data_IF_710090146111
#
_entry.id   IF_710090146111
#
_cell.length_a   1.000
_cell.length_b   1.000
_cell.length_c   1.000
_cell.angle_alpha   90.00
_cell.angle_beta   90.00
_cell.angle_gamma   90.00
#
_symmetry.space_group_name_H-M   'P 1'
#
loop_
_entity.id
_entity.type
_entity.pdbx_description
1 polymer ?
#
# COMPACT_ATOMS: atom_id res chain seq x y z
N UNK A 1 -23.68 6.23 21.14
CA UNK A 1 -22.56 5.56 21.97
C UNK A 1 -22.37 4.00 21.24
N UNK A 2 -21.44 3.95 20.57
CA UNK A 2 -20.95 3.23 19.76
C UNK A 2 -20.29 2.06 20.62
N UNK A 3 -20.93 0.66 20.81
CA UNK A 3 -20.20 -0.24 21.42
C UNK A 3 -18.72 -0.34 21.97
N UNK A 4 -18.49 -0.63 22.87
CA UNK A 4 -16.74 -0.54 23.10
C UNK A 4 -16.10 -2.06 22.27
N UNK A 5 -16.80 -3.31 22.40
CA UNK A 5 -17.06 -4.62 21.64
C UNK A 5 -17.00 -3.99 20.37
N UNK A 6 -17.11 -3.48 19.49
CA UNK A 6 -16.92 -2.71 17.78
C UNK A 6 -15.97 -2.48 17.69
N UNK A 7 -15.01 -1.77 18.47
CA UNK A 7 -13.59 -1.03 18.36
C UNK A 7 -12.84 -1.87 18.44
N UNK A 8 -12.90 -2.63 19.53
CA UNK A 8 -11.69 -3.90 19.38
C UNK A 8 -11.22 -4.67 18.00
N UNK A 9 -13.08 -5.06 17.90
CA UNK A 9 -13.21 -5.89 16.83
C UNK A 9 -12.40 -5.09 15.34
N UNK A 10 -12.75 -4.06 14.84
CA UNK A 10 -12.08 -3.48 13.86
C UNK A 10 -10.41 -3.18 14.00
N UNK A 11 -10.12 -2.99 15.19
CA UNK A 11 -8.96 -2.90 15.37
C UNK A 11 -7.98 -4.03 15.52
N UNK A 12 -8.97 -5.32 15.78
CA UNK A 12 -8.10 -6.87 15.61
C UNK A 12 -8.43 -7.23 13.93
N UNK A 13 -9.56 -6.74 13.08
CA UNK A 13 -9.63 -7.27 11.97
C UNK A 13 -8.45 -6.29 11.02
N UNK A 14 -8.24 -5.42 11.33
CA UNK A 14 -7.07 -4.03 10.99
C UNK A 14 -6.12 -5.31 11.26
N UNK A 15 -5.27 -5.43 12.11
CA UNK A 15 -4.11 -5.84 12.74
C UNK A 15 -3.80 -7.17 11.87
N UNK A 16 -4.88 -8.16 12.23
CA UNK A 16 -4.83 -9.43 11.27
C UNK A 16 -4.95 -9.27 9.82
N UNK A 17 -5.53 -8.24 9.04
CA UNK A 17 -5.65 -7.90 7.80
C UNK A 17 -3.90 -7.74 7.22
N UNK A 18 -3.46 -6.29 8.26
CA UNK A 18 -2.57 -6.69 7.79
C UNK A 18 -0.90 -8.01 8.06
N UNK A 19 -1.59 -8.68 9.00
CA UNK A 19 -0.65 -9.47 9.37
C UNK A 19 -0.64 -10.60 8.19
N UNK A 20 -2.42 -10.47 7.51
CA UNK A 20 -2.47 -11.51 6.45
C UNK A 20 -2.28 -11.22 5.18
N UNK A 21 -1.48 -9.90 5.32
CA UNK A 21 -1.17 -9.23 4.06
C UNK A 21 0.32 -9.31 3.85
N UNK A 22 0.77 -9.75 4.48
CA UNK A 22 2.25 -9.83 4.78
C UNK A 22 3.07 -8.88 4.70
N UNK A 23 2.89 -8.06 5.74
CA UNK A 23 3.82 -6.75 6.31
C UNK A 23 5.23 -6.94 5.99
N UNK A 24 6.04 -8.40 6.35
CA UNK A 24 7.22 -8.96 5.47
C UNK A 24 7.43 -8.23 4.79
N UNK A 25 6.77 -8.74 3.62
CA UNK A 25 6.53 -8.60 2.36
C UNK A 25 7.36 -6.98 2.08
N UNK A 26 6.43 -6.08 2.82
CA UNK A 26 6.38 -4.95 2.79
C UNK A 26 7.63 -4.17 3.76
N UNK A 27 8.00 -4.43 4.53
CA UNK A 27 9.50 -4.89 4.98
C UNK A 27 10.56 -5.23 4.32
N UNK A 28 10.69 -6.15 3.68
CA UNK A 28 11.50 -6.56 2.81
C UNK A 28 11.61 -5.95 1.62
N UNK A 29 10.43 -5.37 1.06
CA UNK A 29 10.06 -4.57 -0.41
C UNK A 29 10.58 -2.91 -0.27
N UNK A 30 9.96 -2.30 0.59
CA UNK A 30 10.35 -0.68 0.69
C UNK A 30 11.11 -0.40 2.20
N UNK A 31 12.19 -1.44 2.30
CA UNK A 31 12.89 -1.24 4.11
C UNK A 31 12.22 -0.99 5.06
N UNK A 32 11.24 -0.97 5.38
CA UNK A 32 10.40 -0.44 6.11
C UNK A 32 10.32 -1.51 7.14
N UNK A 33 10.40 -1.16 8.59
CA UNK A 33 10.52 -2.32 9.55
C UNK A 33 8.70 -2.46 10.21
N UNK A 34 8.19 -3.75 9.89
CA UNK A 34 6.54 -3.66 10.08
C UNK A 34 6.42 -3.82 11.16
N UNK A 35 7.25 -3.67 12.00
CA UNK A 35 7.13 -2.86 13.86
C UNK A 35 6.61 -1.58 13.49
N UNK A 36 7.70 -0.69 13.05
CA UNK A 36 7.48 0.66 13.16
C UNK A 36 5.84 1.39 12.84
N UNK A 37 5.59 0.31 11.48
CA UNK A 37 4.00 0.58 11.17
C UNK A 37 2.93 0.10 12.08
N UNK A 38 3.04 -1.04 12.41
CA UNK A 38 2.07 -1.11 13.40
C UNK A 38 1.85 -0.27 15.15
N UNK A 39 3.50 0.08 15.50
CA UNK A 39 3.94 1.07 16.26
C UNK A 39 3.16 2.49 16.07
N UNK A 40 3.36 3.00 14.87
CA UNK A 40 2.59 4.45 14.58
C UNK A 40 0.90 4.29 15.56
N UNK A 41 0.16 3.47 15.83
CA UNK A 41 -1.15 3.44 15.67
C UNK A 41 -1.00 3.72 17.42
N UNK A 42 -0.11 3.56 18.18
CA UNK A 42 -0.21 3.88 19.38
C UNK A 42 0.65 5.10 19.84
N UNK A 43 1.23 5.62 19.06
CA UNK A 43 1.62 7.31 19.29
C UNK A 43 0.67 8.26 19.89
N UNK A 44 1.11 8.32 21.14
CA UNK A 44 0.73 9.19 21.96
C UNK A 44 0.07 10.34 21.91
N UNK A 45 0.71 11.16 20.65
CA UNK A 45 0.55 12.15 19.84
C UNK A 45 -0.01 12.27 18.16
N UNK A 46 -1.74 12.95 17.96
CA UNK A 46 -1.78 13.23 17.04
C UNK A 46 -1.09 13.80 15.55
N UNK A 47 -0.18 14.89 16.26
CA UNK A 47 0.63 15.46 15.56
C UNK A 47 1.96 14.63 15.05
N UNK A 48 2.47 13.85 16.17
CA UNK A 48 3.37 12.93 15.79
C UNK A 48 2.99 11.55 15.20
N UNK A 49 1.89 11.30 15.33
CA UNK A 49 1.11 9.94 14.67
C UNK A 49 1.31 10.48 12.98
N UNK A 50 1.02 11.66 12.52
CA UNK A 50 0.79 11.59 11.33
C UNK A 50 1.51 12.35 10.65
N UNK A 51 2.85 13.42 10.95
CA UNK A 51 4.03 13.36 10.67
C UNK A 51 4.60 11.97 11.00
N UNK A 52 4.73 10.80 11.17
CA UNK A 52 5.41 10.38 10.86
C UNK A 52 5.50 8.97 9.95
N UNK A 53 3.70 8.95 9.84
CA UNK A 53 3.24 8.31 8.79
C UNK A 53 3.54 8.58 7.17
N UNK A 54 3.47 10.24 7.49
CA UNK A 54 3.63 11.06 6.06
C UNK A 54 4.79 10.21 5.48
N UNK A 55 5.68 10.85 6.68
CA UNK A 55 7.39 10.51 6.32
C UNK A 55 7.36 8.79 5.86
N UNK A 56 6.91 8.18 6.32
CA UNK A 56 6.75 6.56 5.56
C UNK A 56 6.40 6.38 4.78
N UNK A 57 5.67 6.65 4.11
CA UNK A 57 4.31 6.69 3.33
C UNK A 57 5.61 7.05 2.35
N UNK A 58 6.04 8.37 2.25
CA UNK A 58 6.56 9.06 1.60
C UNK A 58 8.19 8.63 1.16
N UNK A 59 8.89 8.08 2.10
CA UNK A 59 9.86 7.36 1.65
C UNK A 59 9.85 6.37 0.90
N UNK A 60 8.54 5.59 1.15
CA UNK A 60 7.99 4.59 0.32
C UNK A 60 7.45 4.64 -1.05
N UNK A 61 7.21 5.63 -1.30
CA UNK A 61 6.66 6.12 -2.19
C UNK A 61 8.16 6.04 -3.22
N UNK A 62 8.98 7.29 -2.83
CA UNK A 62 10.13 7.32 -3.22
C UNK A 62 11.05 6.02 -3.43
N UNK A 63 11.41 4.99 -2.91
CA UNK A 63 11.84 3.45 -3.03
C UNK A 63 11.26 3.14 -3.89
N UNK A 64 9.85 3.01 -4.09
CA UNK A 64 9.01 2.78 -5.34
C UNK A 64 9.16 2.79 -6.74
N UNK A 65 8.98 4.53 -6.84
CA UNK A 65 9.27 5.49 -7.72
C UNK A 65 11.46 4.85 -7.97
N UNK A 66 12.40 4.78 -7.65
CA UNK A 66 13.20 4.80 -7.56
C UNK A 66 13.78 3.40 -8.12
N UNK A 67 12.66 2.26 -8.00
CA UNK A 67 12.89 0.63 -8.32
C UNK A 67 12.79 0.64 -9.63
N UNK A 68 11.04 1.38 -10.25
CA UNK A 68 10.58 1.32 -10.96
C UNK A 68 11.36 2.17 -12.34
N UNK A 69 12.36 2.99 -12.15
CA UNK A 69 13.12 3.42 -13.14
C UNK A 69 14.40 2.83 -12.78
N UNK A 70 14.79 2.13 -12.40
CA UNK A 70 15.64 0.99 -12.37
C UNK A 70 16.95 2.03 -12.08
N UNK A 71 17.20 2.39 -11.05
CA UNK A 71 18.18 3.64 -11.16
C UNK A 71 18.61 4.37 -9.67
N UNK A 72 19.67 3.81 -8.80
CA UNK A 72 19.73 4.27 -8.06
C UNK A 72 20.04 5.87 -7.99
N UNK A 73 20.91 6.76 -8.90
CA UNK A 73 21.17 7.77 -9.02
C UNK A 73 20.96 8.59 -9.30
N UNK A 74 18.87 8.37 -9.38
CA UNK A 74 17.88 9.70 -9.34
C UNK A 74 17.79 9.55 -7.69
N UNK A 75 17.77 8.52 -6.63
CA UNK A 75 17.61 8.71 -5.40
C UNK A 75 17.49 10.06 -4.85
N UNK A 76 18.54 11.02 -4.98
CA UNK A 76 18.86 12.11 -4.71
C UNK A 76 17.69 13.13 -5.05
N UNK A 77 17.91 13.14 -6.21
CA UNK A 77 16.84 13.84 -7.19
C UNK A 77 15.07 14.04 -6.80
N UNK A 78 15.00 12.45 -6.59
CA UNK A 78 13.45 12.16 -5.50
C UNK A 78 13.60 12.60 -4.54
N UNK A 79 14.72 12.50 -3.61
CA UNK A 79 14.35 12.97 -2.41
C UNK A 79 13.70 14.81 -2.86
N UNK A 80 14.33 14.94 -3.38
CA UNK A 80 14.05 16.57 -3.52
C UNK A 80 12.55 16.92 -4.15
N UNK A 81 11.64 15.95 -4.69
CA UNK A 81 10.38 16.05 -5.22
C UNK A 81 9.75 16.84 -3.85
N UNK A 82 9.29 16.90 -4.07
CA UNK A 82 7.70 17.71 -3.57
C UNK A 82 6.52 16.07 -3.18
N UNK A 83 6.02 16.13 -2.27
CA UNK A 83 5.37 14.91 -2.15
C UNK A 83 4.12 14.92 -2.79
N UNK A 84 3.37 16.54 -2.94
CA UNK A 84 1.90 16.60 -3.76
C UNK A 84 2.60 17.62 -4.77
N UNK A 85 1.41 18.22 -5.45
CA UNK A 85 1.38 18.94 -6.76
C UNK A 85 2.06 18.51 -8.29
N UNK A 86 1.98 19.39 -9.31
CA UNK A 86 1.64 18.32 -11.10
C UNK A 86 2.70 17.59 -11.16
N UNK A 87 4.30 18.05 -10.46
CA UNK A 87 5.71 17.92 -10.43
C UNK A 87 6.05 16.96 -9.51
N UNK A 88 5.21 16.37 -8.60
CA UNK A 88 5.63 15.76 -7.24
C UNK A 88 5.77 14.26 -7.29
N UNK A 89 5.73 13.52 -6.24
CA UNK A 89 6.20 12.00 -6.20
C UNK A 89 5.03 11.43 -6.94
N UNK A 90 3.93 12.39 -6.08
CA UNK A 90 2.63 11.39 -6.35
C UNK A 90 2.00 11.21 -7.58
N UNK A 91 2.23 12.60 -8.34
CA UNK A 91 2.00 12.62 -9.80
C UNK A 91 2.85 11.46 -10.36
N UNK A 92 4.11 11.22 -9.96
CA UNK A 92 5.59 10.80 -10.92
C UNK A 92 4.74 9.24 -10.84
N UNK A 93 4.63 9.04 -9.86
CA UNK A 93 4.30 8.00 -9.59
C UNK A 93 3.07 7.05 -10.13
N UNK A 94 1.96 7.91 -10.40
CA UNK A 94 1.18 7.57 -10.89
C UNK A 94 0.79 7.43 -12.31
N UNK A 95 2.16 8.97 -13.10
CA UNK A 95 2.61 8.52 -14.14
C UNK A 95 3.16 7.58 -14.54
N UNK A 96 4.21 7.07 -14.06
CA UNK A 96 4.73 5.15 -13.80
C UNK A 96 3.94 4.39 -13.71
N UNK A 97 2.28 4.02 -13.16
CA UNK A 97 1.51 3.35 -13.07
C UNK A 97 2.41 2.64 -11.98
N UNK A 98 2.59 3.26 -10.73
CA UNK A 98 3.03 2.50 -9.72
C UNK A 98 1.69 2.50 -8.91
N UNK A 99 1.20 3.49 -8.91
CA UNK A 99 -0.25 3.95 -8.19
C UNK A 99 -1.08 4.31 -8.90
N UNK A 100 -2.43 3.71 -8.53
CA UNK A 100 -3.31 4.17 -9.14
C UNK A 100 -4.30 5.13 -8.76
N UNK A 101 -5.46 5.49 -9.43
CA UNK A 101 -6.19 7.05 -8.71
C UNK A 101 -6.40 6.65 -7.40
N UNK A 102 -7.13 5.82 -7.23
CA UNK A 102 -7.21 5.91 -5.54
C UNK A 102 -6.37 5.67 -4.44
N UNK A 103 -5.11 5.23 -4.70
CA UNK A 103 -3.53 5.22 -3.77
C UNK A 103 -3.38 6.88 -3.87
N UNK A 104 -3.36 7.38 -5.49
CA UNK A 104 -2.92 8.83 -5.62
C UNK A 104 -3.70 10.12 -4.74
N UNK A 105 -5.45 9.83 -4.59
CA UNK A 105 -5.90 10.41 -3.96
C UNK A 105 -5.38 10.43 -2.45
N UNK A 106 -5.47 9.13 -2.00
CA UNK A 106 -5.12 8.69 -0.16
C UNK A 106 -4.03 9.40 -0.10
N UNK A 107 -3.08 9.27 -0.86
CA UNK A 107 -1.68 9.96 -0.29
C UNK A 107 -1.68 11.37 -0.33
N UNK A 108 -2.28 12.30 -1.37
CA UNK A 108 -3.05 13.37 -1.52
C UNK A 108 -3.39 13.58 -0.28
N UNK A 109 -4.38 13.25 0.82
CA UNK A 109 -4.86 13.46 1.65
C UNK A 109 -4.09 13.25 2.92
N UNK A 110 -3.27 12.19 3.03
CA UNK A 110 -1.91 12.26 4.07
C UNK A 110 -1.29 13.45 3.95
N UNK A 111 -1.02 13.85 2.49
CA UNK A 111 0.24 14.74 2.84
C UNK A 111 -0.40 16.09 2.94
N UNK A 112 -1.98 16.47 2.90
CA UNK A 112 -2.92 17.49 2.86
C UNK A 112 -2.12 17.73 4.43
N UNK A 113 -3.10 16.64 5.47
CA UNK A 113 -3.54 16.35 6.54
C UNK A 113 -1.95 16.68 7.12
N UNK A 114 -0.89 15.90 6.66
CA UNK A 114 0.66 16.42 7.16
C UNK A 114 0.90 17.94 7.33
N UNK A 115 0.84 18.53 6.53
CA UNK A 115 0.74 19.80 5.59
C UNK A 115 0.38 20.68 7.12
N UNK A 116 -1.26 20.61 7.47
CA UNK A 116 -1.74 20.74 8.01
C UNK A 116 -1.51 21.11 9.27
N UNK A 117 -1.10 19.85 10.24
CA UNK A 117 -0.15 19.10 11.28
C UNK A 117 1.06 20.10 11.74
N UNK A 118 1.99 19.88 10.18
CA UNK A 118 3.39 20.36 10.45
C UNK A 118 3.34 21.53 10.46
N UNK A 119 2.30 22.54 9.57
CA UNK A 119 2.87 24.08 9.28
C UNK A 119 2.06 25.39 9.70
N UNK A 120 0.36 24.65 10.51
CA UNK A 120 -0.18 25.46 11.18
C UNK A 120 -0.60 25.72 12.68
N UNK A 121 0.21 26.59 13.29
CA UNK A 121 -0.09 26.54 14.93
C UNK A 121 -1.54 26.50 15.19
N UNK A 122 -2.26 26.83 14.67
CA UNK A 122 -3.96 26.13 15.25
C UNK A 122 -4.34 25.02 15.59
N UNK A 123 -3.42 24.22 14.89
CA UNK A 123 -3.83 22.67 15.06
C UNK A 123 -3.25 21.83 16.37
N UNK A 124 -2.52 22.31 16.87
CA UNK A 124 -1.40 22.14 17.99
C UNK A 124 -1.77 21.93 18.96
N UNK A 125 -2.28 20.50 19.48
CA UNK A 125 -3.10 20.06 20.46
C UNK A 125 -4.24 19.76 20.41
N UNK A 126 -4.93 20.04 18.88
CA UNK A 126 -6.08 19.63 18.42
C UNK A 126 -5.88 17.83 18.03
N UNK A 127 -7.07 17.48 18.35
CA UNK A 127 -6.85 15.86 18.02
C UNK A 127 -7.44 15.58 16.69
N UNK A 128 -6.74 14.44 16.14
CA UNK A 128 -7.11 14.24 14.22
C UNK A 128 -9.04 14.33 14.38
N UNK A 129 -9.11 14.03 15.03
CA UNK A 129 -11.06 13.85 14.91
C UNK A 129 -11.54 15.26 15.31
N UNK A 130 -10.61 16.14 16.07
CA UNK A 130 -11.48 17.20 16.44
C UNK A 130 -11.08 17.89 15.40
N UNK A 131 -9.73 17.73 14.10
CA UNK A 131 -9.29 18.64 13.22
C UNK A 131 -10.50 18.31 11.73
N UNK A 132 -10.62 17.03 11.91
CA UNK A 132 -11.71 16.14 11.40
C UNK A 132 -13.03 16.87 10.70
N UNK A 133 -13.77 17.09 12.37
CA UNK A 133 -14.68 17.48 12.07
C UNK A 133 -15.29 18.90 12.40
N UNK A 134 -13.48 19.57 12.00
CA UNK A 134 -13.87 21.60 12.39
C UNK A 134 -14.29 21.75 10.90
N UNK A 135 -13.55 20.72 9.97
CA UNK A 135 -13.93 20.74 8.51
C UNK A 135 -15.37 21.19 7.72
N UNK A 136 -15.56 22.36 6.83
CA UNK A 136 -17.03 22.05 6.53
C UNK A 136 -17.51 20.91 5.61
N UNK A 137 -18.89 20.52 6.11
CA UNK A 137 -19.48 19.07 5.56
C UNK A 137 -18.80 18.36 3.95
N UNK A 138 -18.79 19.10 3.77
CA UNK A 138 -18.31 18.61 2.28
C UNK A 138 -16.77 18.17 1.92
N UNK A 139 -15.91 18.72 2.37
CA UNK A 139 -14.49 18.50 3.11
C UNK A 139 -14.72 17.29 3.65
N UNK A 140 -14.89 17.35 4.91
CA UNK A 140 -15.04 15.94 6.04
C UNK A 140 -15.72 14.96 5.47
N UNK A 141 -16.33 14.95 4.65
CA UNK A 141 -17.04 13.75 3.60
C UNK A 141 -16.35 12.86 2.81
N UNK A 142 -15.37 14.35 1.81
CA UNK A 142 -14.47 13.96 0.69
C UNK A 142 -13.05 13.58 1.04
N UNK A 143 -13.01 14.05 2.67
CA UNK A 143 -11.26 13.38 3.11
C UNK A 143 -11.92 12.20 3.66
N UNK A 144 -13.05 11.62 4.37
CA UNK A 144 -12.82 10.58 4.89
C UNK A 144 -13.55 9.29 3.98
N UNK A 145 -14.16 9.80 3.38
CA UNK A 145 -14.58 8.83 1.81
C UNK A 145 -12.99 8.39 1.03
N UNK A 146 -12.44 9.61 0.67
CA UNK A 146 -11.21 9.30 -0.05
C UNK A 146 -9.84 8.40 0.44
N UNK A 147 -9.88 8.74 2.08
CA UNK A 147 -9.13 7.67 3.15
C UNK A 147 -9.53 6.27 3.07
N UNK A 148 -10.74 5.95 3.15
CA UNK A 148 -11.33 4.83 3.38
C UNK A 148 -11.77 4.25 1.94
N UNK A 149 -11.15 4.42 0.98
CA UNK A 149 -11.44 4.06 -0.42
C UNK A 149 -12.51 3.93 -0.81
N UNK A 150 -13.86 4.71 -0.10
CA UNK A 150 -14.82 4.80 -0.58
C UNK A 150 -15.14 4.92 -2.09
N UNK A 151 -16.30 4.72 -2.90
CA UNK A 151 -16.44 5.49 -3.96
C UNK A 151 -17.98 6.39 -3.12
N UNK A 152 -17.63 7.79 -2.78
CA UNK A 152 -18.58 8.70 -2.16
C UNK A 152 -19.69 9.19 -2.66
N UNK A 153 -20.62 8.54 -3.63
CA UNK A 153 -20.95 9.32 -4.83
C UNK A 153 -22.76 9.93 -4.13
N UNK A 154 -22.74 9.62 -2.70
CA UNK A 154 -23.55 10.05 -1.47
C UNK A 154 -22.89 10.26 -0.21
N UNK A 155 -23.17 11.41 0.16
CA UNK A 155 -22.57 11.94 1.26
C UNK A 155 -23.36 10.98 2.23
N UNK A 156 -22.68 10.19 2.76
CA UNK A 156 -23.30 9.39 4.31
C UNK A 156 -23.00 10.18 5.44
N UNK A 157 -23.51 11.04 6.35
CA UNK A 157 -23.54 11.59 7.59
C UNK A 157 -22.68 10.34 8.77
N UNK A 158 -22.89 8.95 8.18
CA UNK A 158 -22.53 8.14 9.46
C UNK A 158 -20.78 7.91 9.04
N UNK A 159 -20.48 7.77 7.71
CA UNK A 159 -19.32 7.77 7.23
C UNK A 159 -18.50 9.01 7.73
N UNK A 160 -18.71 10.03 7.90
CA UNK A 160 -18.11 11.25 8.34
C UNK A 160 -17.91 11.24 9.81
N UNK A 161 -18.81 10.92 10.43
CA UNK A 161 -18.84 10.46 11.59
C UNK A 161 -17.75 9.21 12.58
N UNK A 162 -17.98 8.11 11.76
CA UNK A 162 -17.30 7.05 11.65
C UNK A 162 -15.58 8.10 11.50
N UNK A 163 -15.35 8.34 10.71
CA UNK A 163 -14.11 9.21 10.60
C UNK A 163 -13.59 10.39 11.27
N UNK A 164 -14.22 10.92 12.09
CA UNK A 164 -14.19 11.71 13.00
C UNK A 164 -13.73 10.85 14.67
N UNK A 165 -14.46 10.37 14.73
CA UNK A 165 -14.28 9.40 15.99
C UNK A 165 -13.28 8.60 15.96
N UNK A 166 -12.85 7.64 14.71
CA UNK A 166 -12.02 6.80 14.86
C UNK A 166 -10.73 7.34 13.66
N UNK A 167 -10.37 8.95 13.80
CA UNK A 167 -9.76 9.41 13.02
C UNK A 167 -8.53 8.63 12.78
N UNK A 168 -7.37 8.26 14.04
CA UNK A 168 -6.49 7.84 13.76
C UNK A 168 -6.25 6.59 12.84
N UNK A 169 -7.19 5.18 13.37
CA UNK A 169 -7.28 4.39 12.73
C UNK A 169 -7.67 4.31 11.01
N UNK A 170 -8.45 5.28 11.06
CA UNK A 170 -8.62 5.52 9.60
C UNK A 170 -7.41 5.89 8.42
N UNK A 171 -7.09 7.09 8.94
CA UNK A 171 -5.94 7.75 8.50
C UNK A 171 -4.55 6.64 8.92
N UNK A 172 -4.59 5.91 9.57
CA UNK A 172 -3.72 4.90 9.64
C UNK A 172 -3.80 3.35 8.44
N UNK A 173 -5.07 2.84 8.61
CA UNK A 173 -5.65 2.35 7.80
C UNK A 173 -5.06 2.84 6.14
N UNK A 174 -5.31 4.12 5.74
CA UNK A 174 -5.45 4.26 4.50
C UNK A 174 -3.69 4.56 4.27
N UNK A 175 -2.97 4.91 4.75
CA UNK A 175 -1.46 4.88 5.05
C UNK A 175 -0.94 3.27 4.48
N UNK A 176 -1.56 2.59 5.54
CA UNK A 176 -1.39 1.16 5.33
C UNK A 176 -1.80 0.41 3.79
N UNK A 177 -2.96 0.58 3.34
CA UNK A 177 -3.39 0.13 2.22
C UNK A 177 -2.10 1.05 1.04
N UNK A 178 -2.00 2.17 1.11
CA UNK A 178 -0.94 2.85 0.37
C UNK A 178 -0.05 2.26 0.33
N UNK A 179 0.74 1.44 0.90
CA UNK A 179 2.00 1.05 1.64
C UNK A 179 1.81 -0.50 0.21
N UNK A 180 1.08 -1.11 0.91
CA UNK A 180 0.33 -2.48 -0.06
C UNK A 180 0.37 -2.15 -1.16
N UNK A 181 -0.22 -0.92 -2.08
CA UNK A 181 -0.08 -1.05 -3.34
C UNK A 181 0.89 -0.42 -3.64
N UNK A 182 1.88 0.56 -3.22
CA UNK A 182 3.44 0.42 -3.33
C UNK A 182 4.04 -0.73 -3.59
N UNK A 183 3.84 -1.80 -2.62
CA UNK A 183 4.71 -2.93 -2.16
C UNK A 183 4.23 -4.03 -3.32
N UNK A 184 3.14 -3.84 -3.57
CA UNK A 184 2.62 -4.68 -5.38
C UNK A 184 3.24 -3.99 -6.34
N UNK A 185 2.88 -3.09 -6.50
CA UNK A 185 3.52 -2.41 -8.04
C UNK A 185 5.46 -2.97 -7.80
N UNK A 186 6.13 -2.52 -6.84
CA UNK A 186 7.35 -2.85 -6.39
C UNK A 186 7.51 -4.70 -7.33
N UNK A 187 6.76 -5.29 -5.85
CA UNK A 187 6.96 -6.82 -6.66
C UNK A 187 6.82 -7.41 -8.38
N UNK A 188 5.25 -6.67 -8.86
CA UNK A 188 5.46 -6.75 -9.87
C UNK A 188 6.13 -6.28 -10.41
N UNK A 189 7.04 -4.85 -10.97
CA UNK A 189 8.15 -4.73 -11.41
C UNK A 189 9.32 -5.65 -11.61
N UNK A 190 9.69 -6.01 -9.83
CA UNK A 190 10.78 -7.24 -9.84
C UNK A 190 10.64 -8.11 -10.14
N UNK A 191 9.50 -8.49 -10.66
CA UNK A 191 9.03 -10.02 -11.47
C UNK A 191 9.80 -9.51 -13.06
N UNK A 192 8.69 -8.64 -13.70
CA UNK A 192 9.37 -7.82 -14.62
C UNK A 192 10.63 -7.80 -15.69
N UNK A 193 11.06 -7.17 -14.31
CA UNK A 193 12.94 -7.21 -14.80
C UNK A 193 13.64 -8.94 -14.83
N UNK A 194 12.88 -9.37 -13.38
CA UNK A 194 13.61 -10.62 -13.72
C UNK A 194 13.26 -11.85 -15.28
N UNK A 195 12.08 -11.30 -15.64
CA UNK A 195 11.60 -12.08 -17.12
C UNK A 195 12.93 -11.50 -17.86
N UNK A 196 12.52 -10.50 -18.09
CA UNK A 196 13.50 -9.70 -18.89
C UNK A 196 15.25 -10.19 -19.15
N UNK A 197 15.25 -10.08 -17.71
CA UNK A 197 17.26 -10.59 -17.59
C UNK A 197 17.10 -11.98 -18.35
N UNK A 198 15.81 -13.03 -17.33
CA UNK A 198 16.16 -14.72 -18.20
C UNK A 198 16.14 -14.58 -19.16
N UNK A 199 14.69 -13.92 -20.25
CA UNK A 199 15.02 -13.36 -21.96
C UNK A 199 16.42 -13.14 -22.85
N UNK A 200 16.95 -12.16 -21.62
CA UNK A 200 18.46 -11.83 -22.45
C UNK A 200 19.39 -12.82 -21.76
N UNK A 201 19.16 -13.82 -21.49
CA UNK A 201 20.32 -14.85 -20.65
C UNK A 201 19.94 -16.18 -21.84
N UNK A 202 18.92 -15.87 -22.57
CA UNK A 202 18.73 -17.21 -23.04
C UNK A 202 18.62 -16.88 -24.73
N UNK A 203 18.98 -15.42 -24.90
CA UNK A 203 18.77 -15.14 -26.30
C UNK A 203 20.49 -15.16 -26.20
N UNK A 204 21.24 -15.20 -25.27
CA UNK A 204 22.94 -15.26 -25.39
C UNK A 204 23.33 -16.51 -25.17
N UNK A 205 22.23 -17.48 -24.91
CA UNK A 205 22.48 -18.85 -24.69
C UNK A 205 22.56 -19.44 -26.14
N UNK A 206 21.24 -18.75 -26.83
CA UNK A 206 21.35 -18.95 -28.28
C UNK A 206 22.04 -18.73 -29.02
N UNK A 207 22.75 -17.70 -29.00
CA UNK A 207 24.38 -16.98 -29.89
C UNK A 207 25.17 -17.76 -29.27
N UNK A 208 25.65 -17.94 -28.34
CA UNK A 208 26.93 -19.66 -27.62
C UNK A 208 26.72 -20.76 -28.46
N UNK A 209 25.22 -21.15 -28.32
CA UNK A 209 25.08 -22.38 -29.06
C UNK A 209 25.67 -22.31 -30.87
N UNK A 210 25.22 -21.37 -31.14
CA UNK A 210 26.17 -21.20 -32.67
C UNK A 210 26.98 -20.73 -32.84
N UNK A 211 27.89 -20.15 -32.38
CA UNK A 211 29.16 -20.11 -31.86
C UNK A 211 29.85 -21.40 -31.70
N UNK A 212 29.30 -22.59 -31.09
CA UNK A 212 30.25 -23.82 -31.02
C UNK A 212 30.89 -23.55 -29.49
N UNK A 213 30.15 -22.40 -28.60
CA UNK A 213 30.44 -22.51 -27.28
C UNK A 213 29.49 -23.04 -26.64
N UNK A 214 30.20 -24.85 -25.93
CA UNK A 214 28.90 -25.44 -24.95
C UNK A 214 29.46 -24.63 -23.91
N UNK A 215 30.00 -24.32 -23.34
CA UNK A 215 30.49 -24.15 -21.85
C UNK A 215 29.32 -22.91 -21.94
N UNK A 216 29.89 -21.76 -22.27
CA UNK A 216 28.75 -20.70 -21.91
C UNK A 216 27.18 -20.79 -22.34
N UNK A 217 26.85 -21.78 -23.34
CA UNK A 217 25.58 -22.09 -23.29
C UNK A 217 25.08 -22.68 -22.16
N UNK A 218 25.48 -23.55 -21.46
CA UNK A 218 25.18 -24.48 -20.41
C UNK A 218 25.34 -23.79 -19.04
N UNK A 219 26.15 -22.46 -19.06
CA UNK A 219 26.33 -21.25 -18.50
C UNK A 219 25.36 -20.40 -18.02
N UNK A 220 24.46 -20.13 -19.29
CA UNK A 220 23.59 -19.16 -19.44
C UNK A 220 22.11 -19.42 -19.21
N UNK A 221 22.17 -20.70 -19.87
CA UNK A 221 20.69 -21.63 -19.49
C UNK A 221 20.37 -21.96 -17.81
N UNK A 222 21.11 -22.39 -17.63
CA UNK A 222 21.62 -22.52 -15.97
C UNK A 222 20.86 -20.86 -15.01
N UNK A 223 21.76 -19.96 -15.31
CA UNK A 223 21.76 -18.62 -14.56
C UNK A 223 19.68 -18.38 -15.23
N UNK A 224 19.53 -18.44 -16.55
CA UNK A 224 18.29 -18.01 -16.92
C UNK A 224 16.85 -18.95 -16.19
N UNK A 225 17.53 -20.35 -15.63
CA UNK A 225 16.54 -21.33 -15.00
C UNK A 225 16.22 -20.89 -13.69
N UNK A 226 17.68 -20.60 -13.11
CA UNK A 226 17.48 -20.06 -11.52
C UNK A 226 16.64 -18.79 -11.02
N UNK A 227 17.00 -18.04 -12.02
CA UNK A 227 15.93 -16.65 -12.11
C UNK A 227 14.09 -16.93 -12.47
N UNK A 228 14.06 -18.30 -13.17
CA UNK A 228 12.62 -18.69 -13.31
C UNK A 228 12.31 -19.44 -12.17
N UNK A 229 13.05 -20.06 -11.58
CA UNK A 229 12.81 -20.95 -10.32
C UNK A 229 12.33 -20.20 -9.22
N UNK A 230 13.42 -19.15 -8.74
CA UNK A 230 13.09 -17.70 -8.16
C UNK A 230 11.87 -16.98 -7.82
N UNK A 231 11.26 -16.70 -9.28
CA UNK A 231 10.06 -16.32 -9.76
C UNK A 231 9.12 -16.90 -9.24
N UNK A 232 8.80 -18.72 -9.70
CA UNK A 232 7.72 -19.28 -8.90
C UNK A 232 7.79 -20.00 -7.44
N UNK A 233 9.00 -20.31 -6.78
CA UNK A 233 9.10 -20.57 -5.62
C UNK A 233 8.54 -19.03 -4.79
N UNK A 234 8.45 -17.86 -5.36
CA UNK A 234 7.80 -16.30 -4.63
C UNK A 234 6.54 -16.43 -4.83
N UNK A 235 6.17 -17.55 -5.91
CA UNK A 235 4.24 -17.28 -5.94
C UNK A 235 4.11 -18.38 -5.25
N UNK A 236 4.73 -19.01 -5.01
CA UNK A 236 4.00 -20.65 -3.94
C UNK A 236 3.96 -19.85 -2.81
N UNK A 237 5.31 -19.29 -2.04
CA UNK A 237 4.80 -18.77 -0.96
C UNK A 237 3.90 -17.35 -0.83
N UNK A 238 3.35 -17.68 -1.99
CA UNK A 238 2.25 -15.94 -1.63
C UNK A 238 0.71 -16.64 -2.05
N UNK A 239 0.72 -18.19 -2.17
CA UNK A 239 -0.59 -18.78 -2.30
C UNK A 239 -1.25 -19.59 -1.07
N UNK A 240 -0.11 -20.09 0.01
CA UNK A 240 -0.60 -20.79 1.16
C UNK A 240 -0.99 -19.68 2.08
N UNK A 241 -1.94 -18.90 1.70
CA UNK A 241 -2.66 -18.52 2.76
C UNK A 241 -3.60 -19.32 3.32
N UNK A 242 -4.13 -19.42 4.44
CA UNK A 242 -5.30 -20.48 4.69
C UNK A 242 -6.85 -20.11 4.39
N UNK A 243 -7.33 -21.07 3.23
CA UNK A 243 -8.29 -21.21 2.85
C UNK A 243 -9.30 -20.51 3.83
N UNK A 244 -10.47 -19.38 3.34
CA UNK A 244 -11.58 -19.27 4.48
C UNK A 244 -11.98 -20.84 4.49
N UNK A 245 -12.63 -20.92 5.98
CA UNK A 245 -13.30 -22.00 5.65
C UNK A 245 -14.96 -21.86 5.12
N UNK A 246 -14.89 -23.05 4.22
CA UNK A 246 -16.29 -23.15 3.10
C UNK A 246 -17.56 -23.27 4.40
N UNK A 247 -18.39 -22.31 4.23
CA UNK A 247 -19.16 -22.01 5.04
C UNK A 247 -20.55 -22.95 4.52
N UNK A 248 -20.44 -24.03 5.14
CA UNK A 248 -21.29 -25.01 4.80
C UNK A 248 -22.57 -24.50 5.21
N UNK A 249 -22.98 -23.77 6.39
CA UNK A 249 -24.50 -23.70 6.98
C UNK A 249 -25.13 -22.73 5.63
N UNK A 250 -25.23 -23.36 4.59
CA UNK A 250 -26.83 -22.85 3.86
C UNK A 250 -27.73 -23.52 3.86
N UNK A 251 -29.35 -22.59 4.58
CA UNK A 251 -30.21 -23.52 5.11
C UNK A 251 -30.92 -23.82 3.87
N UNK A 252 -31.54 -25.04 4.36
CA UNK A 252 -32.63 -25.75 3.04
C UNK A 252 -33.89 -25.23 2.23
N UNK A 253 -33.76 -24.85 1.40
CA UNK A 253 -34.79 -23.90 0.83
C UNK A 253 -35.88 -24.86 1.11
N UNK A 254 -36.87 -23.87 1.92
CA UNK A 254 -37.95 -24.30 2.02
C UNK A 254 -38.87 -23.71 1.06
N UNK A 255 -39.61 -24.63 0.54
CA UNK A 255 -40.74 -25.04 -0.51
C UNK A 255 -41.90 -24.51 -0.10
N UNK A 256 -42.28 -23.22 -0.60
CA UNK A 256 -43.69 -23.10 -0.02
C UNK A 256 -44.74 -23.86 -1.07
N UNK A 257 -45.88 -24.51 -0.77
CA UNK A 257 -46.82 -24.65 -1.39
C UNK A 257 -47.54 -23.63 -2.28
N UNK A 258 -47.96 -24.15 -3.77
CA UNK A 258 -48.96 -23.09 -4.41
C UNK A 258 -50.38 -23.95 -3.90
N UNK A 259 -51.32 -22.79 -3.13
CA UNK A 259 -52.88 -23.19 -3.46
C UNK A 259 -53.53 -21.65 -3.98
#
# INVERSE_FOLDING_TARGET
MTDPETFDTLDQAIRQCVADHNLGDISRTLGLSEQVVLELIDEPSDWSFVVKLAVIVEAALTQAIASRLDTTELQQHLNRLSVGGRTGKIQLASDLGIIGPKAAARLKSIASLRNVFAHDVSVIGLSLGMHIESLPNSENFRLSATLLGVDGKEPSSSLAAIAAEDARHVVWVAGVLSLLDMSNAYRSNANAQRWRDARLLMGDAFLAQRAGDGDNYISKLKEARALLEEMQGARASSSTGPNPPLNTDAPPNGGAPVS
#
